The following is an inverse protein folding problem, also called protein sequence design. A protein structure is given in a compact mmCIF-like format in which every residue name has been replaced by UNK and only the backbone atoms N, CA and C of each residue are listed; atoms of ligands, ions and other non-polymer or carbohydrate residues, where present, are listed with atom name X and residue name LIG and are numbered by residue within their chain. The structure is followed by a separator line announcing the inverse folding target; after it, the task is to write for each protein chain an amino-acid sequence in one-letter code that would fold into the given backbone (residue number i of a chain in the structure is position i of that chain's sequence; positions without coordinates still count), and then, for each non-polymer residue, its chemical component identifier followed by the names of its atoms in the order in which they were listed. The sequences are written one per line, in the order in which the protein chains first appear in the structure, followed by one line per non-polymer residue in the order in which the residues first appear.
data_IF_762292489105
#
_entry.id   IF_762292489105
#
_cell.length_a   1.000
_cell.length_b   1.000
_cell.length_c   1.000
_cell.angle_alpha   90.00
_cell.angle_beta   90.00
_cell.angle_gamma   90.00
#
_symmetry.space_group_name_H-M   'P 1'
#
loop_
_entity.id
_entity.type
_entity.pdbx_description
1 polymer ?
#
# COMPACT_ATOMS: atom_id res chain seq x y z
N UNK A 1 24.66 -9.65 22.50
CA UNK A 1 23.23 -9.91 22.19
C UNK A 1 22.14 -9.46 21.14
N UNK A 2 21.84 -10.22 19.99
CA UNK A 2 21.22 -9.67 18.86
C UNK A 2 20.06 -9.16 19.23
N UNK A 3 19.40 -8.04 19.57
CA UNK A 3 18.04 -7.87 19.70
C UNK A 3 16.84 -8.09 18.21
N UNK A 4 16.35 -9.50 17.87
CA UNK A 4 15.48 -8.93 16.95
C UNK A 4 14.87 -7.94 16.34
N UNK A 5 15.00 -7.11 15.10
CA UNK A 5 14.00 -6.35 14.73
C UNK A 5 13.09 -6.51 14.41
N UNK A 6 11.69 -5.60 15.35
CA UNK A 6 10.85 -5.82 15.30
C UNK A 6 9.74 -4.94 14.26
N UNK A 7 9.96 -5.53 13.00
CA UNK A 7 9.60 -4.82 11.99
C UNK A 7 8.88 -5.49 11.46
N UNK A 8 7.76 -4.98 10.68
CA UNK A 8 6.68 -5.66 10.00
C UNK A 8 6.55 -5.26 8.22
N UNK A 9 6.63 -6.39 7.66
CA UNK A 9 6.21 -5.94 5.78
C UNK A 9 4.96 -6.85 5.80
N UNK A 10 4.05 -6.02 5.15
CA UNK A 10 2.98 -7.45 5.32
C UNK A 10 1.72 -6.70 3.86
N UNK A 11 1.28 -7.70 3.62
CA UNK A 11 0.29 -7.57 2.65
C UNK A 11 -1.64 -7.89 3.20
N UNK A 12 -1.80 -6.63 3.31
CA UNK A 12 -3.01 -6.08 3.84
C UNK A 12 -4.26 -6.74 3.70
N UNK A 13 -4.03 -6.85 2.01
CA UNK A 13 -5.02 -7.65 1.68
C UNK A 13 -4.66 -8.49 0.67
N UNK A 14 -5.77 -9.51 -0.09
CA UNK A 14 -5.03 -10.53 -0.76
C UNK A 14 -5.40 -9.73 -2.31
N UNK A 15 -5.76 -8.56 -2.14
CA UNK A 15 -6.65 -7.84 -3.63
C UNK A 15 -5.87 -7.29 -4.24
N UNK A 16 -5.98 -6.91 -5.56
CA UNK A 16 -5.40 -5.63 -6.54
C UNK A 16 -5.75 -5.56 -7.92
N UNK A 17 -6.42 -4.51 -8.41
CA UNK A 17 -7.06 -4.69 -9.68
C UNK A 17 -6.56 -4.09 -10.83
N UNK A 18 -5.22 -4.77 -10.76
CA UNK A 18 -4.12 -4.43 -11.90
C UNK A 18 -3.31 -5.43 -12.18
N UNK A 19 -2.98 -6.10 -13.46
CA UNK A 19 -2.80 -7.06 -14.32
C UNK A 19 -1.39 -7.02 -15.02
N UNK A 20 -0.19 -6.49 -13.73
CA UNK A 20 0.99 -6.09 -14.28
C UNK A 20 1.65 -7.49 -15.06
N UNK A 21 2.36 -7.53 -16.01
CA UNK A 21 2.66 -8.92 -16.50
C UNK A 21 3.58 -9.61 -16.01
N UNK A 22 4.35 -9.24 -15.60
CA UNK A 22 5.69 -9.76 -14.62
C UNK A 22 5.19 -9.73 -12.91
N UNK A 23 3.80 -9.54 -12.63
CA UNK A 23 3.64 -9.46 -10.90
C UNK A 23 3.46 -11.34 -11.01
N UNK A 24 3.82 -11.43 -9.82
CA UNK A 24 3.86 -13.10 -9.25
C UNK A 24 2.25 -13.15 -9.10
N UNK A 25 1.17 -12.36 -8.99
CA UNK A 25 -0.25 -12.58 -9.27
C UNK A 25 -0.66 -13.30 -10.62
N UNK A 26 0.19 -13.02 -11.32
CA UNK A 26 -0.42 -13.41 -12.67
C UNK A 26 -0.19 -15.19 -12.70
N UNK A 27 0.91 -15.48 -12.25
CA UNK A 27 0.78 -17.36 -11.90
C UNK A 27 -0.79 -17.46 -11.59
N UNK A 28 -1.06 -16.68 -10.27
CA UNK A 28 -2.84 -17.50 -9.70
C UNK A 28 -3.67 -17.10 -11.11
N UNK A 29 -3.47 -16.33 -11.53
CA UNK A 29 -4.42 -15.96 -12.70
C UNK A 29 -4.11 -17.28 -13.63
N UNK A 30 -3.11 -17.07 -14.06
CA UNK A 30 -3.42 -18.17 -15.38
C UNK A 30 -3.58 -19.57 -14.99
N UNK A 31 -3.16 -19.54 -13.97
CA UNK A 31 -3.51 -21.33 -13.18
C UNK A 31 -4.92 -21.59 -12.71
N UNK A 32 -5.92 -20.48 -12.81
CA UNK A 32 -7.10 -20.51 -12.07
C UNK A 32 -6.89 -20.58 -10.60
N UNK A 33 -5.57 -20.63 -10.04
CA UNK A 33 -5.55 -20.45 -8.58
C UNK A 33 -6.52 -19.27 -7.73
N UNK A 34 -7.11 -19.48 -6.63
CA UNK A 34 -7.30 -18.52 -5.44
C UNK A 34 -6.34 -18.20 -5.29
N UNK A 35 -5.83 -16.73 -5.06
CA UNK A 35 -4.97 -15.66 -4.62
C UNK A 35 -5.00 -16.10 -3.19
N UNK A 36 -4.04 -16.56 -2.38
CA UNK A 36 -3.99 -16.83 -1.09
C UNK A 36 -3.69 -15.63 0.08
N UNK A 37 -4.81 -15.48 1.12
CA UNK A 37 -4.42 -14.81 1.91
C UNK A 37 -6.24 -14.10 2.52
N UNK A 38 -6.39 -12.96 3.18
CA UNK A 38 -7.86 -12.44 3.08
C UNK A 38 -7.69 -10.96 3.78
N UNK A 39 -7.86 -10.26 3.59
CA UNK A 39 -8.34 -8.97 4.03
C UNK A 39 -7.79 -8.87 5.83
N UNK A 40 -6.69 -8.43 6.20
CA UNK A 40 -6.58 -7.98 7.58
C UNK A 40 -7.78 -6.99 8.05
N UNK A 41 -7.94 -7.47 8.98
CA UNK A 41 -8.85 -6.72 10.41
C UNK A 41 -8.04 -5.45 10.78
N UNK A 42 -8.69 -4.54 11.89
CA UNK A 42 -8.34 -4.09 12.60
C UNK A 42 -7.99 -4.42 13.84
N UNK A 43 -8.44 -5.33 14.12
CA UNK A 43 -8.29 -5.93 15.56
C UNK A 43 -7.09 -7.15 15.40
N UNK A 44 -6.71 -7.87 14.03
CA UNK A 44 -5.70 -8.74 14.11
C UNK A 44 -4.42 -7.65 13.86
N UNK A 45 -5.14 -6.35 13.16
CA UNK A 45 -3.84 -5.52 13.37
C UNK A 45 -2.90 -4.50 14.23
N UNK A 46 -4.14 -4.43 15.34
CA UNK A 46 -3.59 -3.82 16.61
C UNK A 46 -3.05 -4.94 17.21
N UNK A 47 -3.32 -6.11 17.27
CA UNK A 47 -2.36 -7.55 18.33
C UNK A 47 -1.26 -7.39 17.67
N UNK A 48 -0.74 -7.16 16.24
CA UNK A 48 0.25 -7.45 15.09
C UNK A 48 1.14 -6.07 15.70
N UNK A 49 1.00 -5.01 16.13
CA UNK A 49 1.56 -3.73 16.33
C UNK A 49 2.20 -3.76 18.16
N UNK A 50 1.05 -4.46 18.70
CA UNK A 50 1.62 -4.71 20.10
C UNK A 50 3.15 -5.33 20.07
N UNK A 51 3.23 -6.75 19.37
CA UNK A 51 4.21 -6.65 19.08
C UNK A 51 5.79 -7.04 18.13
N UNK A 52 5.10 -6.03 16.97
CA UNK A 52 5.64 -5.15 15.75
C UNK A 52 5.84 -3.76 15.84
N UNK A 53 6.40 -3.24 16.54
CA UNK A 53 6.38 -1.99 17.15
C UNK A 53 7.37 -0.88 16.65
N UNK A 54 8.77 -1.44 15.86
CA UNK A 54 9.41 -0.50 15.51
C UNK A 54 9.33 0.06 13.83
N UNK A 55 8.59 -0.70 13.03
CA UNK A 55 7.86 0.23 11.95
C UNK A 55 7.25 -0.94 10.92
N UNK A 56 6.01 -0.21 10.54
CA UNK A 56 5.22 -1.18 9.65
C UNK A 56 5.30 -0.82 8.37
N UNK A 57 5.56 -1.84 6.85
CA UNK A 57 5.78 -1.44 5.64
C UNK A 57 4.35 -2.02 5.18
N UNK A 58 3.40 -1.39 4.84
CA UNK A 58 2.51 -2.23 3.80
C UNK A 58 3.17 -1.83 2.20
N UNK A 59 3.61 -3.42 1.88
CA UNK A 59 4.21 -3.72 0.61
C UNK A 59 3.46 -5.00 0.14
N UNK A 60 2.97 -4.38 -0.88
CA UNK A 60 2.18 -5.43 -1.89
C UNK A 60 3.02 -6.70 -2.53
N UNK A 61 3.34 -7.78 -2.52
CA UNK A 61 4.02 -8.76 -3.22
C UNK A 61 3.04 -9.26 -4.54
N UNK A 62 1.80 -9.59 -3.83
CA UNK A 62 1.05 -10.52 -4.72
C UNK A 62 -0.48 -9.40 -4.79
N UNK A 63 -0.43 -8.19 -3.63
CA UNK A 63 -1.55 -7.59 -3.36
C UNK A 63 -1.43 -5.91 -3.44
N UNK A 64 -2.00 -5.31 -3.50
CA UNK A 64 -1.74 -3.87 -2.76
C UNK A 64 -2.87 -3.45 -1.35
N UNK A 65 -1.79 -2.47 -1.05
CA UNK A 65 -2.50 -1.98 0.41
C UNK A 65 -3.59 -1.59 0.21
N UNK A 66 -3.77 -0.81 -0.17
CA UNK A 66 -5.31 0.31 -0.67
C UNK A 66 -5.71 -0.42 -0.79
N UNK A 67 -6.48 -1.40 -1.11
CA UNK A 67 -7.40 -2.17 -1.74
C UNK A 67 -8.32 -2.98 -0.38
N UNK A 68 -7.21 -2.78 0.58
CA UNK A 68 -7.55 -2.52 2.12
C UNK A 68 -8.62 -1.73 2.43
N UNK A 69 -9.98 -1.82 2.79
CA UNK A 69 -10.54 -0.34 3.37
C UNK A 69 -10.44 0.25 4.38
N UNK A 70 -9.53 -1.10 5.57
CA UNK A 70 -9.24 -0.20 7.10
C UNK A 70 -7.88 0.04 6.87
N UNK A 71 -7.00 0.39 5.62
CA UNK A 71 -5.73 1.43 5.56
C UNK A 71 -5.95 2.33 6.33
N UNK A 72 -6.76 3.47 6.12
CA UNK A 72 -6.58 4.69 6.91
C UNK A 72 -6.76 4.24 8.49
N UNK A 73 -7.59 3.43 9.35
CA UNK A 73 -7.39 3.03 10.34
C UNK A 73 -5.99 2.45 10.98
N UNK A 74 -5.98 1.71 10.48
CA UNK A 74 -4.58 1.23 10.77
C UNK A 74 -3.13 2.30 10.68
N UNK A 75 -3.16 3.16 9.71
CA UNK A 75 -2.33 4.22 9.52
C UNK A 75 -2.78 5.17 11.18
N UNK A 76 -4.17 5.34 11.03
CA UNK A 76 -4.20 6.09 12.42
C UNK A 76 -3.69 5.61 14.13
N UNK A 77 -3.86 4.20 14.37
CA UNK A 77 -3.05 3.21 14.95
C UNK A 77 -1.51 3.40 15.11
N UNK A 78 -1.10 3.45 14.17
CA UNK A 78 0.46 3.52 13.95
C UNK A 78 0.82 5.06 14.47
N UNK A 79 -0.17 5.75 13.70
CA UNK A 79 0.42 7.20 14.49
C UNK A 79 0.06 7.71 15.78
N UNK A 80 -0.84 6.91 16.41
CA UNK A 80 -1.13 7.17 18.06
C UNK A 80 -0.62 6.74 18.54
N UNK A 81 0.52 5.59 18.08
CA UNK A 81 1.53 4.96 18.89
C UNK A 81 3.15 5.17 18.75
N UNK A 82 3.17 6.61 17.49
CA UNK A 82 4.23 6.98 17.13
C UNK A 82 5.34 5.57 15.81
N UNK A 83 4.65 4.94 15.68
CA UNK A 83 5.10 3.74 14.91
C UNK A 83 5.36 4.39 13.59
N UNK A 84 6.80 4.27 13.22
CA UNK A 84 6.93 4.94 11.47
C UNK A 84 6.24 3.65 10.85
N UNK A 85 6.22 4.21 9.53
CA UNK A 85 4.75 3.46 8.35
C UNK A 85 5.15 3.47 6.71
N UNK A 86 5.36 2.85 6.01
CA UNK A 86 5.59 3.17 4.92
C UNK A 86 4.03 2.52 4.07
N UNK A 87 3.94 3.37 2.55
CA UNK A 87 2.65 2.16 2.05
C UNK A 87 3.22 2.29 0.33
N UNK A 88 3.83 1.13 0.05
CA UNK A 88 3.97 1.01 -1.34
C UNK A 88 2.40 0.61 -1.81
N UNK A 89 2.03 1.56 -3.25
CA UNK A 89 1.06 1.48 -3.55
C UNK A 89 0.74 1.76 -5.45
N UNK A 90 0.64 1.05 -6.18
CA UNK A 90 0.03 1.07 -7.36
C UNK A 90 -0.93 1.15 -7.96
N UNK A 91 -2.09 0.64 -7.26
CA UNK A 91 -3.82 0.33 -7.74
C UNK A 91 -4.11 2.07 -7.88
N UNK A 92 -5.18 1.74 -8.50
CA UNK A 92 -5.89 3.17 -8.55
C UNK A 92 -7.05 3.28 -8.49
N UNK A 93 -7.78 2.03 -7.58
CA UNK A 93 -9.13 1.95 -6.99
C UNK A 93 -9.76 2.65 -6.50
N UNK A 94 -8.92 3.45 -5.57
CA UNK A 94 -9.39 4.85 -4.13
C UNK A 94 -9.86 6.21 -5.00
N UNK A 95 -10.65 6.44 -4.62
CA UNK A 95 -10.91 8.12 -4.95
C UNK A 95 -9.84 8.85 -4.38
N UNK A 96 -9.45 9.98 -4.96
CA UNK A 96 -8.83 11.11 -4.55
C UNK A 96 -9.05 11.39 -3.02
N UNK A 97 -10.42 11.42 -2.29
CA UNK A 97 -11.09 11.84 -1.42
C UNK A 97 -10.80 10.87 -0.31
N UNK A 98 -10.32 9.56 -0.47
CA UNK A 98 -9.86 8.27 -0.15
C UNK A 98 -8.03 8.52 0.73
N UNK A 99 -7.58 8.95 -0.57
CA UNK A 99 -6.33 8.95 -0.22
C UNK A 99 -5.86 10.66 0.92
N UNK A 100 -6.38 11.47 0.42
CA UNK A 100 -6.82 12.27 1.03
C UNK A 100 -7.20 12.06 2.60
N UNK A 101 -7.89 11.20 3.04
CA UNK A 101 -8.30 10.42 4.28
C UNK A 101 -7.54 9.77 4.72
N UNK A 102 -6.92 8.65 3.88
CA UNK A 102 -5.45 8.27 4.54
C UNK A 102 -4.17 8.83 4.95
N UNK A 103 -3.91 10.03 4.44
CA UNK A 103 -2.71 10.92 4.31
C UNK A 103 -2.84 11.87 5.51
N UNK A 104 -4.01 12.12 6.15
CA UNK A 104 -4.40 13.11 7.09
C UNK A 104 -4.40 11.94 8.53
N UNK A 105 -4.75 10.43 8.32
CA UNK A 105 -5.08 9.52 9.38
C UNK A 105 -3.22 9.47 9.81
N UNK A 106 -2.32 9.74 8.99
CA UNK A 106 -1.08 9.71 9.77
C UNK A 106 -0.08 10.13 8.67
N UNK A 107 -0.10 11.48 8.57
CA UNK A 107 1.21 12.45 7.87
C UNK A 107 2.33 12.09 8.02
N UNK A 108 3.18 11.43 8.90
CA UNK A 108 4.24 11.21 9.07
C UNK A 108 4.58 9.57 8.51
N UNK A 109 3.25 8.94 7.31
CA UNK A 109 3.76 7.93 6.75
C UNK A 109 4.07 8.19 5.31
N UNK A 110 5.00 7.10 5.28
CA UNK A 110 5.78 7.31 3.63
C UNK A 110 5.40 6.37 2.87
N UNK A 111 4.79 7.58 1.62
CA UNK A 111 4.24 6.71 0.55
C UNK A 111 4.89 6.69 -0.44
N UNK A 112 4.40 5.49 -1.23
CA UNK A 112 5.46 5.07 -2.47
C UNK A 112 4.30 4.66 -3.68
N UNK A 113 4.35 5.70 -4.51
CA UNK A 113 3.28 5.49 -5.56
C UNK A 113 3.97 5.06 -6.87
N UNK A 114 3.58 3.72 -7.44
CA UNK A 114 4.55 3.01 -8.44
C UNK A 114 3.63 3.45 -9.82
N UNK A 115 4.71 4.04 -10.76
CA UNK A 115 4.03 4.26 -11.93
C UNK A 115 5.56 3.60 -12.92
N UNK A 116 4.86 3.60 -14.35
CA UNK A 116 5.76 2.84 -15.27
C UNK A 116 5.54 3.44 -16.26
N UNK A 117 6.96 4.94 -16.64
CA UNK A 117 6.83 5.95 -17.41
C UNK A 117 5.75 6.82 -17.15
N UNK A 118 5.25 7.63 -18.14
CA UNK A 118 4.57 8.68 -17.59
C UNK A 118 3.05 8.53 -17.16
N UNK A 119 2.20 9.26 -16.84
CA UNK A 119 0.92 8.70 -15.99
C UNK A 119 -0.10 8.27 -16.90
N UNK A 120 -0.09 9.00 -18.36
CA UNK A 120 -0.99 8.49 -18.88
C UNK A 120 -0.23 7.44 -20.02
N UNK A 121 0.80 7.01 -19.87
CA UNK A 121 1.33 5.75 -19.98
C UNK A 121 1.68 4.81 -19.30
N UNK A 122 1.77 4.81 -18.03
CA UNK A 122 1.72 3.79 -17.19
C UNK A 122 1.07 2.61 -17.13
N UNK A 123 -0.59 2.27 -17.77
CA UNK A 123 -0.87 1.38 -18.13
C UNK A 123 -0.56 0.74 -19.20
N UNK A 124 0.44 0.92 -20.17
CA UNK A 124 0.59 -0.24 -21.02
C UNK A 124 1.66 -1.34 -20.25
N UNK A 125 2.34 -0.88 -18.80
CA UNK A 125 2.86 -1.92 -18.45
C UNK A 125 1.74 -2.59 -16.78
N UNK A 126 1.12 -1.11 -16.06
CA UNK A 126 0.47 -1.53 -15.00
C UNK A 126 -1.04 -1.78 -15.89
N UNK A 127 -1.25 -2.46 -16.47
CA UNK A 127 -2.90 -2.91 -17.18
C UNK A 127 -3.44 -2.70 -15.89
N UNK A 128 -4.78 -1.72 -16.17
CA UNK A 128 -5.92 -1.47 -14.93
C UNK A 128 -5.06 -0.25 -14.45
N UNK A 129 -4.66 0.15 -14.72
CA UNK A 129 -4.10 1.37 -13.69
C UNK A 129 -4.81 2.85 -14.44
N UNK A 130 -5.07 3.38 -13.58
CA UNK A 130 -4.60 4.90 -14.29
C UNK A 130 -4.18 5.60 -13.51
N UNK A 131 -3.15 6.37 -14.26
CA UNK A 131 -2.00 6.64 -13.78
C UNK A 131 -1.76 8.03 -13.49
N UNK A 132 -2.67 8.95 -14.04
CA UNK A 132 -3.13 10.09 -14.06
C UNK A 132 -3.60 10.69 -12.38
N UNK A 133 -5.01 9.74 -12.60
CA UNK A 133 -5.31 9.40 -11.31
C UNK A 133 -4.30 8.57 -9.89
N UNK A 134 -3.03 8.11 -10.03
CA UNK A 134 -2.21 7.79 -8.86
C UNK A 134 -0.99 9.11 -9.02
N UNK A 135 -1.24 9.90 -10.26
CA UNK A 135 -0.13 10.77 -10.01
C UNK A 135 -1.02 12.37 -8.80
N UNK A 136 -2.14 12.06 -9.76
CA UNK A 136 -3.00 13.06 -8.61
C UNK A 136 -2.91 12.93 -7.17
N UNK A 137 -2.93 11.87 -6.62
CA UNK A 137 -3.50 11.50 -5.19
C UNK A 137 -1.53 11.59 -5.09
N UNK A 138 -0.48 11.48 -5.46
CA UNK A 138 0.42 11.87 -4.86
C UNK A 138 0.61 13.65 -4.86
N UNK A 139 0.14 14.82 -5.63
CA UNK A 139 0.31 15.52 -5.59
C UNK A 139 -0.65 16.38 -4.36
N UNK A 140 -1.73 15.71 -3.76
CA UNK A 140 -2.68 15.81 -2.93
C UNK A 140 -1.68 15.71 -1.49
N UNK A 141 -0.61 15.07 -1.34
CA UNK A 141 0.00 14.76 -0.08
C UNK A 141 0.95 15.90 -0.10
N UNK A 142 0.73 16.70 1.52
CA UNK A 142 0.51 17.78 1.52
C UNK A 142 2.33 17.84 2.75
N UNK A 143 2.76 16.88 3.04
CA UNK A 143 4.67 16.56 3.61
C UNK A 143 5.13 16.61 2.91
N UNK A 144 6.79 17.50 2.80
CA UNK A 144 7.94 17.35 1.75
C UNK A 144 8.58 16.17 1.95
N UNK A 145 9.12 15.17 1.45
CA UNK A 145 9.56 14.41 1.78
C UNK A 145 9.22 12.54 1.93
N UNK A 146 7.78 12.76 2.62
CA UNK A 146 7.31 11.84 2.62
C UNK A 146 6.96 10.97 1.39
N UNK A 147 7.23 11.08 -0.29
CA UNK A 147 6.86 10.03 -1.13
C UNK A 147 7.85 10.13 -2.06
N UNK A 148 7.78 8.43 -2.77
CA UNK A 148 8.61 8.62 -4.12
C UNK A 148 7.72 8.26 -5.22
N UNK A 149 7.83 8.17 -6.61
CA UNK A 149 7.36 8.06 -7.87
C UNK A 149 8.32 7.47 -8.36
N UNK A 150 8.42 6.23 -9.02
CA UNK A 150 9.22 5.28 -9.30
C UNK A 150 8.56 5.62 -10.60
N UNK A 151 9.58 5.59 -11.87
CA UNK A 151 9.98 5.96 -13.58
C UNK A 151 10.55 4.36 -14.27
#
# INVERSE_FOLDING_TARGET
MYEPRRKLVIDASNKCNLQCPKCGREWFRNNKVKVPGELLTVSRFEKLVEYFNEKVEFCGQISDATMNPHLPEFLSILHSKNIPSKVSTAASYRSIDWYIKAFSANPNTEWLFGLDGLPNQSHIYRKNQNGEKIFEAYTQQKTPGAYRIFW
#
